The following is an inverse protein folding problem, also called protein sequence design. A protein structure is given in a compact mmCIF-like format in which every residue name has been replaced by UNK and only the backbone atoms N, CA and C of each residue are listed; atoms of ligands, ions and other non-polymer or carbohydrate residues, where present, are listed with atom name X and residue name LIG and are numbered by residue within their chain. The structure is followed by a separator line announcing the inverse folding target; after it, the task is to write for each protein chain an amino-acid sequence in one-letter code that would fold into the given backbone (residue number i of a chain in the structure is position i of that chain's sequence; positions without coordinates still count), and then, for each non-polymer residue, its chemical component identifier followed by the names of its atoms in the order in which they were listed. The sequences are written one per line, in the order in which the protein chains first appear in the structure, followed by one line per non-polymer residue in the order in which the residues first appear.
data_IF_453566053545
#
_entry.id   IF_453566053545
#
_cell.length_a   1.000
_cell.length_b   1.000
_cell.length_c   1.000
_cell.angle_alpha   90.00
_cell.angle_beta   90.00
_cell.angle_gamma   90.00
#
_symmetry.space_group_name_H-M   'P 1'
#
loop_
_entity.id
_entity.type
_entity.pdbx_description
1 polymer ?
#
# COMPACT_ATOMS: atom_id res chain seq x y z
N UNK A 1 -26.63 -18.45 -11.26
CA UNK A 1 -25.02 -17.78 -10.49
C UNK A 1 -23.61 -18.48 -10.85
N UNK A 2 -22.91 -18.35 -11.35
CA UNK A 2 -21.89 -18.38 -12.15
C UNK A 2 -20.86 -17.37 -12.50
N UNK A 3 -20.32 -16.30 -11.80
CA UNK A 3 -19.27 -15.73 -11.99
C UNK A 3 -19.14 -15.60 -13.60
N UNK A 4 -18.66 -13.85 -13.88
CA UNK A 4 -17.92 -13.58 -14.58
C UNK A 4 -16.30 -14.11 -14.47
N UNK A 5 -16.23 -15.31 -15.35
CA UNK A 5 -14.68 -15.59 -15.38
C UNK A 5 -14.45 -15.72 -16.52
N UNK A 6 -13.12 -14.31 -16.75
CA UNK A 6 -12.04 -14.36 -17.78
C UNK A 6 -12.53 -14.43 -19.12
N UNK A 7 -13.08 -13.32 -19.42
CA UNK A 7 -12.74 -12.88 -20.72
C UNK A 7 -11.16 -12.39 -20.97
N UNK A 8 -9.87 -13.75 -20.10
CA UNK A 8 -8.99 -13.74 -20.92
C UNK A 8 -8.92 -12.95 -22.00
N UNK A 9 -8.50 -12.04 -22.76
CA UNK A 9 -8.34 -11.73 -24.06
C UNK A 9 -6.31 -12.31 -24.05
N UNK A 10 -6.45 -13.59 -24.85
CA UNK A 10 -5.54 -14.36 -25.25
C UNK A 10 -4.67 -13.40 -26.04
N UNK A 11 -3.78 -12.42 -25.37
CA UNK A 11 -2.50 -11.61 -25.94
C UNK A 11 -1.93 -13.02 -26.71
N UNK A 12 -1.01 -13.11 -27.44
CA UNK A 12 -0.09 -13.80 -27.84
C UNK A 12 1.03 -13.56 -26.42
N UNK A 13 1.19 -14.51 -25.87
CA UNK A 13 2.55 -14.31 -25.06
C UNK A 13 3.69 -13.99 -25.38
N UNK A 14 4.37 -12.61 -25.88
CA UNK A 14 5.46 -12.22 -26.64
C UNK A 14 6.30 -12.29 -25.62
N UNK A 15 7.30 -13.79 -25.31
CA UNK A 15 8.46 -14.10 -24.89
C UNK A 15 9.29 -13.17 -25.18
N UNK A 16 10.07 -12.06 -24.63
CA UNK A 16 11.25 -11.09 -24.72
C UNK A 16 12.73 -12.43 -24.88
N UNK A 17 13.53 -12.43 -25.61
CA UNK A 17 14.16 -13.25 -25.99
C UNK A 17 15.81 -13.24 -25.40
N UNK A 18 15.46 -11.50 -24.49
CA UNK A 18 16.85 -11.15 -24.16
C UNK A 18 16.11 -11.01 -22.35
N UNK A 19 14.81 -11.31 -22.07
CA UNK A 19 14.41 -11.82 -20.38
C UNK A 19 15.56 -12.10 -19.49
N UNK A 20 15.91 -13.59 -20.20
CA UNK A 20 17.04 -14.47 -19.17
C UNK A 20 18.54 -13.11 -19.06
N UNK A 21 18.82 -12.30 -20.09
CA UNK A 21 19.67 -11.38 -20.09
C UNK A 21 19.91 -10.59 -19.01
N UNK A 22 18.07 -9.33 -19.05
CA UNK A 22 18.37 -8.61 -18.34
C UNK A 22 17.11 -8.97 -17.27
N UNK A 23 17.35 -10.37 -16.51
CA UNK A 23 17.20 -10.53 -15.21
C UNK A 23 17.89 -9.78 -14.33
N UNK A 24 19.07 -9.82 -14.83
CA UNK A 24 20.23 -9.29 -13.74
C UNK A 24 20.07 -7.80 -13.12
N UNK A 25 19.17 -6.76 -14.20
CA UNK A 25 18.97 -5.84 -13.38
C UNK A 25 17.50 -4.94 -13.06
N UNK A 26 16.60 -6.76 -12.97
CA UNK A 26 15.61 -6.73 -11.59
C UNK A 26 15.97 -6.77 -10.60
N UNK A 27 16.28 -5.93 -9.93
CA UNK A 27 16.12 -6.34 -8.17
C UNK A 27 15.55 -6.87 -7.35
N UNK A 28 14.49 -7.01 -6.49
CA UNK A 28 13.31 -7.09 -5.97
C UNK A 28 13.54 -5.87 -4.90
N UNK A 29 14.85 -5.34 -4.71
CA UNK A 29 14.38 -4.34 -4.25
C UNK A 29 14.06 -3.23 -4.60
N UNK A 30 14.21 -2.55 -5.89
CA UNK A 30 13.72 -1.78 -6.69
C UNK A 30 12.31 -2.14 -7.21
N UNK A 31 11.66 -2.91 -6.74
CA UNK A 31 10.31 -3.89 -7.00
C UNK A 31 9.45 -2.62 -6.70
N UNK A 32 8.46 -1.91 -7.93
CA UNK A 32 7.25 -0.96 -7.12
C UNK A 32 6.34 -1.25 -6.36
N UNK A 33 6.52 -2.17 -5.63
CA UNK A 33 5.92 -3.06 -4.29
C UNK A 33 6.83 -2.60 -3.05
N UNK A 34 8.37 -2.62 -3.57
CA UNK A 34 9.31 -2.62 -2.39
C UNK A 34 9.18 -0.26 -2.21
N UNK A 35 9.11 0.09 -3.47
CA UNK A 35 9.40 1.78 -3.88
C UNK A 35 7.98 2.22 -2.72
N UNK A 36 7.05 1.58 -2.61
CA UNK A 36 5.57 2.01 -1.75
C UNK A 36 5.67 1.90 -0.51
N UNK A 37 6.51 0.78 -0.03
CA UNK A 37 6.37 1.18 1.35
C UNK A 37 7.34 2.23 2.07
N UNK A 38 8.09 2.46 1.26
CA UNK A 38 9.19 3.63 1.53
C UNK A 38 8.31 4.86 1.26
N UNK A 39 7.13 5.13 0.61
CA UNK A 39 6.92 6.41 0.19
C UNK A 39 6.18 7.18 1.20
N UNK A 40 6.33 6.73 2.49
CA UNK A 40 5.75 7.36 3.72
C UNK A 40 5.97 6.71 4.85
N UNK A 41 7.51 7.54 5.11
CA UNK A 41 8.16 6.73 6.30
C UNK A 41 7.43 7.97 7.66
N UNK A 42 7.46 7.27 8.74
CA UNK A 42 6.70 7.27 9.49
C UNK A 42 5.21 7.59 9.34
N UNK A 43 4.09 7.77 8.36
CA UNK A 43 2.61 7.38 8.37
C UNK A 43 1.95 6.63 9.58
N UNK A 44 2.58 5.54 9.75
CA UNK A 44 1.83 4.72 10.70
C UNK A 44 2.03 5.08 12.34
N UNK A 45 3.11 6.08 12.35
CA UNK A 45 3.30 6.70 13.88
C UNK A 45 2.34 7.94 13.81
N UNK A 46 2.80 8.91 12.65
CA UNK A 46 1.74 9.80 12.66
C UNK A 46 0.19 9.96 12.79
N UNK A 47 -0.23 8.54 12.56
CA UNK A 47 -1.44 8.25 12.47
C UNK A 47 -1.94 7.88 13.57
N UNK A 48 -1.07 6.76 14.14
CA UNK A 48 -1.11 6.23 15.60
C UNK A 48 -1.39 7.56 17.18
N UNK A 49 -0.31 8.37 16.87
CA UNK A 49 -0.11 9.80 17.51
C UNK A 49 -1.50 10.87 17.29
N UNK A 50 -1.58 11.34 16.26
CA UNK A 50 -3.11 11.94 16.26
C UNK A 50 -4.62 11.12 16.68
N UNK A 51 -5.16 9.91 15.86
CA UNK A 51 -5.67 9.06 17.11
C UNK A 51 -5.46 9.32 18.19
N UNK A 52 -4.45 8.66 19.04
CA UNK A 52 -4.68 9.09 20.34
C UNK A 52 -4.73 10.39 20.50
N UNK A 53 -4.23 11.56 20.11
CA UNK A 53 -4.88 13.10 20.68
C UNK A 53 -6.55 13.31 19.85
N UNK A 54 -6.92 12.71 19.00
CA UNK A 54 -8.20 13.22 18.71
C UNK A 54 -9.25 12.09 20.15
N UNK A 55 -8.65 10.65 20.34
CA UNK A 55 -9.71 10.50 21.35
C UNK A 55 -9.46 10.80 22.85
N UNK A 56 -8.34 11.51 23.16
CA UNK A 56 -8.34 12.13 24.49
C UNK A 56 -9.04 13.23 24.23
N UNK A 57 -8.56 13.97 23.10
CA UNK A 57 -9.48 14.85 23.16
C UNK A 57 -11.02 14.92 23.08
N UNK A 58 -11.97 14.36 22.56
CA UNK A 58 -13.12 13.45 22.36
C UNK A 58 -13.44 13.23 24.01
N UNK A 59 -12.90 11.88 24.62
CA UNK A 59 -13.40 11.37 25.91
C UNK A 59 -12.49 12.36 27.19
N UNK A 60 -11.85 13.14 26.97
CA UNK A 60 -11.15 13.85 28.29
C UNK A 60 -11.48 15.17 28.36
N UNK A 61 -11.47 15.88 27.40
CA UNK A 61 -12.04 17.61 27.27
C UNK A 61 -12.86 17.65 26.90
N UNK A 62 -14.60 16.55 26.38
CA UNK A 62 -15.37 17.23 26.39
C UNK A 62 -16.32 17.15 27.87
N UNK A 63 -15.38 16.15 28.56
CA UNK A 63 -15.94 15.63 30.03
C UNK A 63 -15.88 16.95 30.80
N UNK A 64 -14.61 17.47 30.56
CA UNK A 64 -14.73 18.67 31.51
C UNK A 64 -15.29 19.76 31.45
N UNK A 65 -16.04 20.24 30.28
CA UNK A 65 -16.80 21.37 29.64
C UNK A 65 -18.04 21.61 29.87
N UNK A 66 -19.10 20.56 30.88
CA UNK A 66 -20.00 20.03 31.65
C UNK A 66 -20.13 21.69 32.28
N UNK A 67 -19.46 22.37 33.12
CA UNK A 67 -19.93 23.38 34.24
C UNK A 67 -19.90 25.00 33.55
#
# INVERSE_FOLDING_TARGET
MKSHVQAQVKTPVYHDPWAKREAWRKHPIFSKASNFKTMFPGLGIATVAFTAYCTYEHFFLNKKSHH
#
